data_IF_095807877988
#
_entry.id   IF_095807877988
#
_cell.length_a   1.000
_cell.length_b   1.000
_cell.length_c   1.000
_cell.angle_alpha   90.00
_cell.angle_beta   90.00
_cell.angle_gamma   90.00
#
_symmetry.space_group_name_H-M   'P 1'
#
loop_
_entity.id
_entity.type
_entity.pdbx_description
1 polymer ?
#
# COMPACT_ATOMS: atom_id res chain seq x y z
N UNK A 1 2.37 28.37 22.56
CA UNK A 1 1.02 27.66 23.08
C UNK A 1 0.93 26.26 22.51
N UNK A 2 1.54 25.51 23.64
CA UNK A 2 1.74 24.11 23.47
C UNK A 2 0.47 23.40 23.73
N UNK A 3 0.07 22.99 22.07
CA UNK A 3 -1.53 22.31 21.63
C UNK A 3 -1.07 21.15 22.47
N UNK A 4 -2.19 20.57 23.13
CA UNK A 4 -2.26 19.24 24.09
C UNK A 4 -2.24 18.00 22.96
N UNK A 5 -1.07 17.18 22.92
CA UNK A 5 -1.18 16.35 21.73
C UNK A 5 -1.34 15.00 22.26
N UNK A 6 -2.45 14.83 22.37
CA UNK A 6 -3.32 13.70 22.78
C UNK A 6 -3.82 12.50 21.93
N UNK A 7 -2.29 11.98 21.39
CA UNK A 7 -2.32 11.30 20.08
C UNK A 7 -2.48 9.57 20.73
N UNK A 8 -2.14 9.71 21.95
CA UNK A 8 -3.10 8.31 22.64
C UNK A 8 -4.23 8.11 22.33
N UNK A 9 -5.23 8.97 22.06
CA UNK A 9 -6.64 9.07 21.68
C UNK A 9 -6.86 9.83 20.77
N UNK A 10 -6.47 10.70 20.30
CA UNK A 10 -6.84 11.51 18.82
C UNK A 10 -6.50 10.17 18.09
N UNK A 11 -4.98 9.76 17.72
CA UNK A 11 -4.89 8.14 16.52
C UNK A 11 -5.70 7.45 17.00
N UNK A 12 -6.11 6.59 17.63
CA UNK A 12 -7.65 5.30 17.53
C UNK A 12 -8.63 6.43 16.97
N UNK A 13 -9.20 7.28 17.16
CA UNK A 13 -10.02 7.90 17.08
C UNK A 13 -10.28 8.13 15.66
N UNK A 14 -9.22 9.18 15.08
CA UNK A 14 -8.87 8.94 13.76
C UNK A 14 -9.01 7.57 12.46
N UNK A 15 -8.61 7.00 13.44
CA UNK A 15 -8.14 5.75 12.57
C UNK A 15 -9.87 4.84 12.71
N UNK A 16 -10.17 5.04 13.66
CA UNK A 16 -11.95 4.47 13.61
C UNK A 16 -12.83 5.24 12.66
N UNK A 17 -12.40 6.50 12.20
CA UNK A 17 -13.30 7.10 12.21
C UNK A 17 -13.37 6.85 10.53
N UNK A 18 -11.86 6.89 9.92
CA UNK A 18 -11.29 6.41 8.63
C UNK A 18 -12.21 5.39 8.24
N UNK A 19 -11.47 4.02 9.95
CA UNK A 19 -12.29 2.61 9.19
C UNK A 19 -13.25 2.74 8.79
N UNK A 20 -14.76 3.42 9.72
CA UNK A 20 -16.05 3.38 9.25
C UNK A 20 -16.24 4.07 8.04
N UNK A 21 -16.08 5.55 7.75
CA UNK A 21 -16.04 6.30 6.89
C UNK A 21 -15.51 5.18 5.49
N UNK A 22 -14.28 4.16 5.28
CA UNK A 22 -13.89 3.32 4.48
C UNK A 22 -14.92 2.52 4.12
N UNK A 23 -15.67 1.32 5.19
CA UNK A 23 -16.28 0.58 4.84
C UNK A 23 -17.88 0.90 4.87
N UNK A 24 -18.71 2.10 5.40
CA UNK A 24 -19.67 3.15 4.36
C UNK A 24 -19.25 3.27 3.20
N UNK A 25 -18.33 4.02 2.28
CA UNK A 25 -18.18 4.37 0.81
C UNK A 25 -17.68 2.94 0.12
N UNK A 26 -17.39 2.15 0.77
CA UNK A 26 -17.04 0.88 0.49
C UNK A 26 -18.43 -0.04 -0.09
N UNK A 27 -19.56 0.29 1.16
CA UNK A 27 -20.71 -0.75 0.73
C UNK A 27 -21.66 0.13 0.05
N UNK A 28 -21.83 1.58 -0.18
CA UNK A 28 -22.43 2.65 -0.92
C UNK A 28 -22.14 2.62 -2.74
N UNK A 29 -20.48 2.48 -2.89
CA UNK A 29 -20.00 3.35 -4.16
C UNK A 29 -19.71 1.55 -5.01
N UNK A 30 -19.51 0.88 -3.77
CA UNK A 30 -18.94 -0.49 -4.83
C UNK A 30 -20.23 -1.52 -5.24
N UNK A 31 -20.06 -0.94 -6.76
CA UNK A 31 -21.17 -2.17 -7.65
C UNK A 31 -20.08 -3.52 -7.68
N UNK A 32 -20.69 -4.63 -7.46
CA UNK A 32 -20.13 -5.78 -7.67
C UNK A 32 -21.10 -6.32 -8.78
N UNK A 33 -20.03 -6.23 -9.97
CA UNK A 33 -20.22 -6.66 -11.59
C UNK A 33 -19.79 -8.07 -11.57
N UNK A 34 -19.88 -8.61 -12.69
CA UNK A 34 -19.42 -10.18 -12.97
C UNK A 34 -17.69 -10.17 -13.13
N UNK A 35 -17.81 -8.72 -13.57
CA UNK A 35 -16.19 -8.59 -13.78
C UNK A 35 -15.65 -8.54 -12.58
N UNK A 36 -15.97 -7.72 -10.98
CA UNK A 36 -15.53 -7.67 -9.99
C UNK A 36 -15.69 -8.94 -9.00
N UNK A 37 -16.10 -10.19 -9.95
CA UNK A 37 -15.86 -11.47 -9.30
C UNK A 37 -14.24 -12.05 -9.14
N UNK A 38 -13.59 -12.31 -8.39
CA UNK A 38 -12.08 -12.68 -8.16
C UNK A 38 -12.24 -13.92 -9.18
N UNK A 39 -13.20 -14.78 -9.40
CA UNK A 39 -12.91 -15.88 -10.12
C UNK A 39 -12.71 -15.68 -11.34
N UNK A 40 -13.77 -14.87 -11.64
CA UNK A 40 -13.28 -14.22 -13.46
C UNK A 40 -11.82 -14.23 -13.84
N UNK A 41 -11.13 -13.72 -12.91
CA UNK A 41 -10.07 -13.31 -12.90
C UNK A 41 -9.01 -14.28 -13.46
N UNK A 42 -8.84 -15.40 -12.47
CA UNK A 42 -8.29 -16.89 -12.16
C UNK A 42 -9.26 -17.73 -13.68
N UNK A 43 -10.33 -17.38 -13.94
CA UNK A 43 -10.91 -17.96 -15.35
C UNK A 43 -10.31 -17.41 -16.51
N UNK A 44 -10.34 -16.38 -16.47
CA UNK A 44 -9.88 -15.66 -17.48
C UNK A 44 -7.85 -16.18 -18.12
N UNK A 45 -7.30 -16.19 -16.35
CA UNK A 45 -5.74 -16.93 -16.43
C UNK A 45 -5.73 -18.12 -16.63
N UNK A 46 -6.75 -19.34 -16.42
CA UNK A 46 -6.81 -20.59 -16.28
C UNK A 46 -6.91 -20.93 -18.08
N UNK A 47 -8.46 -20.79 -18.85
CA UNK A 47 -8.42 -20.37 -20.02
C UNK A 47 -7.71 -19.95 -21.35
N UNK A 48 -6.17 -19.05 -20.72
CA UNK A 48 -5.61 -18.46 -21.52
C UNK A 48 -6.00 -17.39 -22.24
N UNK A 49 -7.82 -16.68 -22.10
CA UNK A 49 -8.13 -15.46 -22.81
C UNK A 49 -7.31 -14.17 -22.53
N UNK A 50 -7.18 -13.80 -23.66
CA UNK A 50 -6.04 -12.55 -23.59
C UNK A 50 -6.74 -11.48 -24.48
N UNK A 51 -7.90 -11.71 -24.56
CA UNK A 51 -9.09 -10.82 -25.34
C UNK A 51 -9.69 -10.03 -24.30
N UNK A 52 -9.45 -8.59 -24.73
CA UNK A 52 -10.52 -7.56 -23.87
C UNK A 52 -11.55 -7.00 -24.97
N UNK A 53 -12.62 -7.18 -24.93
CA UNK A 53 -13.55 -6.28 -25.27
C UNK A 53 -13.37 -5.20 -24.63
N UNK A 54 -12.94 -4.60 -24.80
CA UNK A 54 -12.36 -2.87 -24.32
C UNK A 54 -11.61 -2.96 -22.89
N UNK A 55 -10.33 -2.75 -23.14
CA UNK A 55 -9.73 -3.45 -22.31
C UNK A 55 -9.62 -2.07 -20.81
N UNK A 56 -10.65 -2.68 -19.84
CA UNK A 56 -11.09 -2.25 -18.81
C UNK A 56 -9.47 -1.57 -17.96
N UNK A 57 -8.37 -2.16 -18.20
CA UNK A 57 -7.33 -1.85 -17.48
C UNK A 57 -6.54 -0.47 -17.86
N UNK A 58 -7.32 0.47 -19.11
CA UNK A 58 -6.80 1.41 -20.20
C UNK A 58 -7.27 2.44 -18.78
N UNK A 59 -8.72 1.95 -17.99
CA UNK A 59 -8.75 3.08 -17.67
C UNK A 59 -8.57 3.08 -15.71
N UNK A 60 -7.94 1.89 -15.50
CA UNK A 60 -7.63 1.60 -14.41
C UNK A 60 -6.21 2.95 -14.02
N UNK A 61 -5.41 3.27 -15.05
CA UNK A 61 -4.13 3.80 -15.22
C UNK A 61 -4.02 4.56 -14.34
N UNK A 62 -5.58 5.78 -14.64
CA UNK A 62 -5.43 6.96 -14.29
C UNK A 62 -5.27 7.22 -12.67
N UNK A 63 -6.29 6.01 -12.25
CA UNK A 63 -6.36 6.52 -10.77
C UNK A 63 -5.32 5.46 -9.88
N UNK A 64 -4.51 4.59 -10.23
CA UNK A 64 -3.26 4.01 -10.21
C UNK A 64 -1.79 5.12 -9.49
N UNK A 65 -2.13 6.00 -10.65
CA UNK A 65 -1.14 7.40 -11.09
C UNK A 65 -1.70 8.65 -10.16
N UNK A 66 -3.03 8.72 -9.73
CA UNK A 66 -3.43 9.74 -8.91
C UNK A 66 -3.37 9.12 -7.76
N UNK A 67 -3.29 8.04 -6.95
CA UNK A 67 -3.27 7.62 -5.55
C UNK A 67 -1.45 7.45 -5.58
N UNK A 68 -0.98 7.13 -6.56
CA UNK A 68 0.81 6.94 -6.37
C UNK A 68 1.15 8.30 -6.09
N UNK A 69 1.04 9.48 -6.77
CA UNK A 69 1.39 10.75 -6.81
C UNK A 69 0.46 11.97 -5.75
N UNK A 70 -0.49 11.45 -5.42
CA UNK A 70 -1.48 12.25 -4.03
C UNK A 70 -0.82 11.21 -2.82
N UNK A 71 0.08 10.09 -2.50
CA UNK A 71 -0.06 9.31 -0.96
C UNK A 71 0.97 9.96 -0.33
N UNK A 72 2.17 10.90 -0.60
CA UNK A 72 3.25 11.64 0.27
C UNK A 72 1.98 12.77 0.96
N UNK A 73 0.98 13.09 -0.09
CA UNK A 73 0.30 14.01 0.93
C UNK A 73 -1.12 13.47 1.50
N UNK A 74 -1.07 11.88 1.40
CA UNK A 74 -2.22 11.29 2.07
C UNK A 74 -1.41 10.91 3.84
N UNK A 75 -0.13 10.44 3.09
CA UNK A 75 0.46 10.43 4.68
C UNK A 75 1.58 11.40 5.64
N UNK A 76 1.61 12.39 4.93
CA UNK A 76 2.12 14.00 5.43
C UNK A 76 0.65 14.70 6.43
N UNK A 77 -0.61 14.42 5.88
CA UNK A 77 -1.83 15.20 6.39
C UNK A 77 -1.93 15.25 7.76
N UNK A 78 -1.53 14.38 8.60
CA UNK A 78 -2.15 14.06 9.98
C UNK A 78 -0.59 14.43 10.88
N UNK A 79 0.84 14.70 9.95
CA UNK A 79 1.98 15.43 10.47
C UNK A 79 1.37 16.58 10.94
N UNK A 80 2.73 16.96 12.30
CA UNK A 80 2.69 18.39 12.58
C UNK A 80 3.25 19.47 11.34
N UNK A 81 2.95 20.24 11.12
CA UNK A 81 3.30 21.01 10.46
C UNK A 81 4.82 21.53 10.27
N UNK A 82 5.45 21.55 9.36
CA UNK A 82 7.21 21.86 9.54
C UNK A 82 8.00 20.30 9.16
N UNK A 83 8.89 20.00 10.03
CA UNK A 83 9.88 18.87 9.32
C UNK A 83 9.54 17.50 9.75
N UNK A 84 8.14 17.27 10.13
CA UNK A 84 7.46 16.03 10.18
C UNK A 84 7.05 15.86 9.03
N UNK A 85 6.02 16.65 8.38
CA UNK A 85 5.36 16.80 7.63
C UNK A 85 6.20 16.89 6.17
N UNK A 86 7.42 17.45 5.96
CA UNK A 86 7.89 17.14 5.00
C UNK A 86 8.80 15.92 4.79
N UNK A 87 8.68 15.71 5.87
CA UNK A 87 10.06 13.79 6.22
C UNK A 87 8.60 12.93 5.58
N UNK A 88 7.59 13.28 6.49
CA UNK A 88 6.44 12.25 5.66
C UNK A 88 6.34 11.99 4.35
N UNK A 89 6.00 13.14 3.27
CA UNK A 89 5.86 13.19 2.56
C UNK A 89 7.32 12.44 1.52
N UNK A 90 8.60 12.82 1.65
CA UNK A 90 9.50 12.63 1.31
C UNK A 90 10.13 10.84 1.63
N UNK A 91 10.11 10.19 2.68
CA UNK A 91 9.35 9.00 2.87
C UNK A 91 8.53 8.19 2.33
N UNK A 92 7.56 8.62 2.07
CA UNK A 92 6.13 8.19 1.43
C UNK A 92 6.72 8.03 -0.14
N UNK A 93 7.03 9.15 -0.51
CA UNK A 93 7.96 9.13 -1.76
C UNK A 93 9.19 7.98 -2.32
N UNK A 94 9.99 8.27 -1.69
CA UNK A 94 11.44 7.08 -1.20
C UNK A 94 10.80 5.86 -1.48
N UNK A 95 10.07 5.34 -0.57
CA UNK A 95 9.45 3.71 -0.21
C UNK A 95 8.29 3.50 -1.84
N UNK A 96 7.70 4.37 -2.54
CA UNK A 96 6.85 4.35 -3.59
C UNK A 96 7.65 4.09 -4.57
N UNK A 97 8.96 4.78 -5.09
CA UNK A 97 9.73 4.38 -5.76
C UNK A 97 10.58 2.91 -5.55
N UNK A 98 10.81 2.97 -4.67
CA UNK A 98 11.30 1.92 -4.35
C UNK A 98 10.58 0.50 -4.60
N UNK A 99 8.93 0.50 -3.91
CA UNK A 99 8.27 -0.22 -4.21
C UNK A 99 7.62 -0.61 -5.62
N UNK A 100 8.11 0.22 -6.37
CA UNK A 100 7.63 0.49 -8.42
C UNK A 100 9.00 -0.09 -8.91
N UNK A 101 10.28 0.05 -8.45
CA UNK A 101 10.82 -0.79 -9.10
C UNK A 101 11.02 -2.40 -9.07
N UNK A 102 10.95 -2.83 -7.41
CA UNK A 102 10.65 -3.97 -7.06
C UNK A 102 9.50 -5.16 -7.54
N UNK A 103 8.22 -4.08 -7.75
CA UNK A 103 7.42 -4.53 -8.38
C UNK A 103 7.29 -5.02 -9.78
N UNK A 104 7.93 -4.22 -10.56
CA UNK A 104 8.55 -4.19 -12.24
C UNK A 104 9.51 -5.10 -12.41
N UNK A 105 10.24 -5.84 -10.94
CA UNK A 105 11.25 -6.87 -11.32
C UNK A 105 10.97 -8.11 -11.36
N UNK A 106 9.72 -8.07 -9.97
CA UNK A 106 9.88 -9.05 -9.57
C UNK A 106 8.47 -9.42 -10.41
N UNK A 107 7.31 -9.02 -10.93
CA UNK A 107 6.26 -9.00 -12.11
C UNK A 107 7.09 -9.66 -12.63
N UNK A 108 8.17 -9.19 -13.36
CA UNK A 108 8.63 -9.86 -14.77
C UNK A 108 9.73 -11.46 -14.63
N UNK A 109 10.60 -10.98 -13.91
CA UNK A 109 10.97 -12.15 -12.91
C UNK A 109 10.12 -13.63 -12.89
N UNK A 110 8.85 -13.85 -12.18
CA UNK A 110 7.89 -14.77 -12.34
C UNK A 110 7.40 -14.81 -13.54
N UNK A 111 7.27 -14.00 -14.62
CA UNK A 111 6.64 -14.06 -15.65
C UNK A 111 7.50 -15.19 -16.71
N UNK A 112 6.97 -16.13 -17.22
CA UNK A 112 7.43 -17.35 -18.13
C UNK A 112 8.74 -16.48 -18.69
N UNK A 113 7.73 -15.45 -19.65
CA UNK A 113 8.00 -14.55 -20.79
C UNK A 113 8.87 -13.39 -20.61
N UNK A 114 8.86 -12.90 -19.46
CA UNK A 114 9.56 -11.73 -18.53
C UNK A 114 9.17 -10.33 -18.87
N UNK A 115 7.74 -10.70 -19.24
CA UNK A 115 6.28 -9.45 -19.48
C UNK A 115 5.70 -9.24 -17.84
N UNK A 116 5.35 -8.03 -18.10
CA UNK A 116 4.91 -7.51 -17.07
C UNK A 116 3.26 -8.21 -16.86
N UNK A 117 3.38 -7.95 -15.63
CA UNK A 117 1.24 -8.63 -14.87
C UNK A 117 0.78 -6.84 -14.55
N UNK A 118 -0.09 -6.50 -15.59
CA UNK A 118 -0.75 -5.38 -15.26
C UNK A 118 -1.52 -4.99 -13.83
N UNK A 119 -1.75 -6.20 -13.19
CA UNK A 119 -2.66 -6.41 -11.76
C UNK A 119 -1.45 -6.19 -10.85
N UNK A 120 0.15 -6.06 -11.57
CA UNK A 120 1.39 -5.84 -10.15
C UNK A 120 1.51 -4.65 -10.26
N UNK A 121 1.43 -4.18 -11.86
CA UNK A 121 1.72 -2.95 -11.95
C UNK A 121 0.86 -1.33 -11.27
N UNK A 122 -0.42 -2.33 -11.10
CA UNK A 122 -1.46 -1.12 -10.75
C UNK A 122 -2.06 -0.93 -9.55
N UNK A 123 -1.16 -2.36 -8.56
CA UNK A 123 -1.65 -2.63 -7.18
C UNK A 123 -0.14 -2.47 -6.38
N UNK A 124 0.95 -3.67 -6.49
CA UNK A 124 1.79 -3.54 -5.63
C UNK A 124 2.57 -2.20 -5.99
N UNK A 125 2.72 -1.45 -7.01
CA UNK A 125 3.48 -0.51 -6.85
C UNK A 125 3.29 0.87 -5.67
N UNK A 126 1.96 0.51 -4.89
CA UNK A 126 1.46 1.47 -4.22
C UNK A 126 1.21 0.60 -3.21
N UNK A 127 2.14 -1.12 -2.54
CA UNK A 127 2.65 -1.43 -1.47
C UNK A 127 3.44 -0.10 -0.85
N UNK A 128 4.33 0.32 -1.19
CA UNK A 128 5.39 0.99 0.13
C UNK A 128 4.75 2.23 0.55
N UNK A 129 3.83 2.55 -0.25
CA UNK A 129 2.85 3.96 0.21
C UNK A 129 2.33 3.68 1.68
N UNK A 130 1.36 2.38 2.11
CA UNK A 130 0.83 1.27 2.88
C UNK A 130 2.31 1.35 4.00
N UNK A 131 3.18 0.53 3.79
CA UNK A 131 4.29 0.27 4.28
C UNK A 131 5.10 1.37 5.01
N UNK A 132 5.06 2.13 4.67
CA UNK A 132 5.74 3.62 5.44
C UNK A 132 4.63 4.14 6.15
N UNK A 133 3.43 4.20 5.64
CA UNK A 133 2.15 4.80 6.94
C UNK A 133 2.59 5.28 8.17
N UNK A 134 2.75 4.05 9.09
CA UNK A 134 2.76 4.59 10.35
C UNK A 134 3.93 5.12 10.67
N UNK A 135 5.10 4.75 10.13
CA UNK A 135 6.42 5.51 10.14
C UNK A 135 6.73 6.36 9.51
N UNK A 136 5.94 7.05 8.98
CA UNK A 136 6.04 8.52 7.50
C UNK A 136 6.75 9.39 8.17
N UNK A 137 6.28 9.90 9.07
CA UNK A 137 7.08 11.20 9.77
C UNK A 137 8.31 11.29 10.66
N UNK A 138 8.24 9.41 11.19
CA UNK A 138 9.49 9.16 11.71
C UNK A 138 10.50 9.38 11.06
N UNK A 139 12.19 9.36 11.98
CA UNK A 139 13.21 9.28 11.29
C UNK A 139 14.01 8.01 10.49
N UNK A 140 13.19 7.76 10.14
CA UNK A 140 13.46 6.45 9.42
C UNK A 140 14.87 6.51 8.09
N UNK A 141 15.49 7.73 8.58
CA UNK A 141 16.33 8.04 7.34
C UNK A 141 15.84 8.18 5.79
N UNK A 142 16.74 8.26 4.75
CA UNK A 142 16.22 8.36 3.62
C UNK A 142 16.33 6.79 2.89
N UNK A 143 17.21 6.23 3.04
CA UNK A 143 17.46 4.62 3.20
C UNK A 143 16.13 3.51 3.84
N UNK A 144 16.04 3.92 5.18
CA UNK A 144 14.89 3.19 5.80
C UNK A 144 13.58 2.81 5.03
N UNK A 145 13.17 4.15 4.13
CA UNK A 145 12.13 4.66 4.06
C UNK A 145 12.14 3.65 2.61
N UNK A 146 13.70 3.53 1.36
CA UNK A 146 13.51 2.50 0.67
C UNK A 146 13.57 1.23 0.60
N UNK A 147 14.42 0.60 2.00
CA UNK A 147 13.89 -0.15 2.10
C UNK A 147 12.52 -1.21 2.76
N UNK A 148 11.60 -0.09 3.50
CA UNK A 148 10.49 -0.68 3.64
C UNK A 148 9.85 -0.67 2.23
N UNK A 149 9.68 0.22 1.17
CA UNK A 149 9.68 0.26 -0.11
C UNK A 149 9.85 -1.30 -0.97
N UNK A 150 11.11 -1.43 -1.17
CA UNK A 150 11.35 -2.57 -1.54
C UNK A 150 11.41 -3.90 -1.09
N UNK A 151 11.08 -4.02 0.35
CA UNK A 151 9.67 -5.48 0.49
C UNK A 151 8.80 -5.54 0.53
N UNK A 152 7.83 -4.13 0.74
CA UNK A 152 6.16 -3.90 0.30
C UNK A 152 6.11 -4.15 -1.08
N UNK A 153 6.98 -3.94 -1.89
CA UNK A 153 7.18 -4.33 -3.22
C UNK A 153 6.96 -5.69 -4.01
N UNK A 154 8.40 -6.06 -2.95
CA UNK A 154 8.66 -7.82 -3.33
C UNK A 154 6.92 -8.88 -2.78
N UNK A 155 6.58 -8.11 -1.27
CA UNK A 155 6.00 -9.38 -0.87
C UNK A 155 4.40 -9.22 -1.51
N UNK A 156 3.89 -7.84 -2.15
CA UNK A 156 2.99 -7.70 -2.38
C UNK A 156 2.98 -8.00 -3.75
N UNK A 157 3.90 -7.89 -4.65
CA UNK A 157 3.88 -8.85 -6.10
C UNK A 157 3.35 -10.31 -5.63
N UNK A 158 4.55 -10.95 -4.98
CA UNK A 158 4.19 -12.60 -4.74
C UNK A 158 2.81 -12.42 -4.18
N UNK A 159 2.23 -11.69 -3.37
CA UNK A 159 0.90 -11.87 -2.60
C UNK A 159 -0.05 -12.14 -3.82
N UNK A 160 -0.16 -10.99 -4.94
CA UNK A 160 -0.89 -11.27 -6.28
C UNK A 160 -0.45 -12.43 -7.03
N UNK A 161 0.30 -13.05 -6.71
CA UNK A 161 1.05 -13.94 -7.83
C UNK A 161 0.70 -15.39 -7.57
N UNK A 162 1.01 -15.66 -6.26
CA UNK A 162 1.00 -16.70 -5.60
C UNK A 162 -0.41 -17.32 -4.26
N UNK A 163 -0.17 -16.08 -3.27
CA UNK A 163 -1.31 -16.15 -2.46
C UNK A 163 -2.71 -15.88 -2.49
N UNK A 164 -2.88 -14.91 -3.38
CA UNK A 164 -4.61 -14.43 -3.91
C UNK A 164 -4.98 -15.88 -3.98
N UNK A 165 -4.26 -16.72 -5.53
CA UNK A 165 -4.67 -18.01 -6.02
C UNK A 165 -4.88 -18.84 -5.29
N UNK A 166 -3.83 -19.26 -4.23
CA UNK A 166 -4.13 -19.43 -2.22
C UNK A 166 -5.15 -19.82 -1.96
N UNK A 167 -5.28 -18.32 -1.50
CA UNK A 167 -6.32 -18.26 -0.78
C UNK A 167 -7.84 -18.15 -1.21
N UNK A 168 -8.11 -18.37 -3.03
CA UNK A 168 -9.28 -18.60 -2.90
C UNK A 168 -9.52 -20.14 -3.30
N UNK A 169 -8.43 -20.77 -4.02
CA UNK A 169 -8.61 -21.64 -4.23
C UNK A 169 -8.73 -23.21 -3.04
N UNK A 170 -8.19 -22.81 -2.24
CA UNK A 170 -8.38 -23.51 -0.59
C UNK A 170 -8.60 -23.71 0.23
N UNK A 171 -9.15 -21.61 0.64
CA UNK A 171 -10.07 -20.82 1.52
C UNK A 171 -10.86 -20.48 1.43
N UNK A 172 -11.36 -20.53 0.30
CA UNK A 172 -12.36 -19.86 -0.55
C UNK A 172 -12.51 -18.51 -0.31
N UNK A 173 -11.66 -17.96 -0.19
CA UNK A 173 -11.45 -16.37 0.23
C UNK A 173 -11.36 -15.71 -0.82
N UNK A 174 -12.38 -14.84 -1.47
CA UNK A 174 -12.61 -14.48 -2.93
C UNK A 174 -11.92 -12.49 -2.04
N UNK A 175 -10.69 -12.42 -2.67
CA UNK A 175 -10.00 -11.26 -3.03
C UNK A 175 -10.31 -10.08 -4.27
N UNK A 176 -11.27 -9.64 -4.79
CA UNK A 176 -10.97 -9.20 -5.89
C UNK A 176 -10.06 -7.92 -6.55
N UNK A 177 -9.83 -7.02 -5.21
CA UNK A 177 -8.74 -6.31 -5.68
C UNK A 177 -7.60 -6.69 -5.16
N UNK A 178 -7.03 -7.69 -4.60
CA UNK A 178 -5.77 -8.12 -3.76
C UNK A 178 -5.49 -7.28 -2.74
N UNK A 179 -7.18 -6.55 -2.05
CA UNK A 179 -6.67 -5.76 -0.99
C UNK A 179 -5.44 -6.44 0.14
N UNK A 180 -6.17 -7.87 0.53
CA UNK A 180 -5.03 -8.54 1.38
C UNK A 180 -3.15 -8.02 0.82
N UNK A 181 -3.01 -8.48 -0.37
CA UNK A 181 -1.98 -7.94 -0.90
C UNK A 181 -1.24 -6.31 -0.69
N UNK A 182 -1.68 -5.68 -0.85
CA UNK A 182 -1.53 -4.01 -0.67
C UNK A 182 -1.78 -3.26 0.38
N UNK A 183 -3.06 -4.02 1.07
CA UNK A 183 -3.27 -3.23 2.13
C UNK A 183 -2.88 -4.03 3.47
N UNK A 184 -2.82 -5.47 3.46
CA UNK A 184 -3.19 -6.02 4.78
C UNK A 184 -1.70 -6.54 5.22
N UNK A 185 -0.73 -7.13 3.99
CA UNK A 185 0.50 -7.55 3.99
C UNK A 185 1.64 -6.33 4.25
N UNK A 186 1.34 -5.14 3.50
CA UNK A 186 2.57 -3.90 3.54
C UNK A 186 1.64 -3.00 5.13
N UNK A 187 0.48 -3.21 5.72
CA UNK A 187 -0.07 -2.81 6.64
C UNK A 187 0.78 -2.69 7.53
N UNK A 188 0.51 -4.31 7.88
CA UNK A 188 1.47 -5.24 8.77
C UNK A 188 2.91 -4.72 9.36
N UNK A 189 3.65 -4.77 7.72
CA UNK A 189 4.50 -4.24 8.00
C UNK A 189 5.20 -2.88 8.25
N UNK A 190 4.11 -1.82 7.79
CA UNK A 190 4.24 -1.02 8.40
C UNK A 190 4.07 -0.56 9.89
N UNK A 191 3.14 -1.57 10.71
CA UNK A 191 3.00 -1.70 11.48
C UNK A 191 4.26 -2.00 12.26
N UNK A 192 4.81 -2.78 12.34
CA UNK A 192 6.01 -3.05 12.37
C UNK A 192 6.90 -2.20 12.71
N UNK A 193 7.26 -1.76 11.55
CA UNK A 193 8.37 -0.41 11.32
C UNK A 193 8.39 0.72 12.34
N UNK A 194 6.49 1.02 12.36
CA UNK A 194 6.47 2.00 13.26
C UNK A 194 6.88 2.07 14.85
N UNK A 195 6.39 0.53 14.88
CA UNK A 195 7.09 0.12 16.06
C UNK A 195 8.24 0.40 16.54
N UNK A 196 9.09 -0.32 16.06
CA UNK A 196 10.73 -0.95 15.79
C UNK A 196 10.78 0.66 16.36
N UNK A 197 10.60 1.71 15.05
CA UNK A 197 11.01 3.00 14.72
C UNK A 197 10.55 3.86 16.06
N UNK A 198 9.59 3.52 16.72
CA UNK A 198 9.29 4.57 17.86
C UNK A 198 10.05 4.00 19.21
N UNK A 199 10.58 2.19 19.38
CA UNK A 199 11.08 2.00 20.11
C UNK A 199 12.61 2.53 20.43
N UNK A 200 13.44 2.97 18.90
CA UNK A 200 14.33 3.52 19.05
C UNK A 200 14.68 4.84 19.03
N UNK A 201 13.60 5.63 19.52
CA UNK A 201 13.27 7.21 19.38
C UNK A 201 14.54 7.52 20.54
N UNK A 202 15.45 7.79 20.49
CA UNK A 202 16.19 8.72 21.39
C UNK A 202 16.65 10.38 20.90
N UNK A 203 16.93 10.85 22.42
CA UNK A 203 16.84 12.41 22.35
C UNK A 203 18.06 12.99 21.25
N UNK A 204 19.21 11.87 21.15
CA UNK A 204 20.12 12.46 19.82
C UNK A 204 19.72 12.68 18.74
N UNK A 205 18.08 11.65 18.69
CA UNK A 205 18.07 11.70 17.33
C UNK A 205 16.73 12.43 17.09
N UNK A 206 15.98 13.28 18.26
CA UNK A 206 14.38 13.78 18.14
C UNK A 206 14.57 14.83 19.27
N UNK A 207 16.28 15.11 19.95
CA UNK A 207 16.18 16.18 20.65
C UNK A 207 15.48 15.67 22.40
N UNK A 208 15.90 16.21 23.34
CA UNK A 208 15.06 16.57 24.56
C UNK A 208 13.67 16.99 24.63
N UNK A 209 13.01 16.00 25.08
CA UNK A 209 11.72 16.73 25.38
C UNK A 209 11.53 17.97 25.99
N UNK A 210 10.77 18.96 25.02
CA UNK A 210 10.42 20.39 25.91
C UNK A 210 9.59 20.32 26.63
#
# INVERSE_FOLDING_TARGET
MAWNTNLRVRLPVTCLILQVAMVVLFGVFVRYDIQADARWWLEKKRKNISSDIENDFYYRYPSTLFLWIYWPSFNSASSFHGDAQHRAALNTYLSLAASVLTTVAVSSIIHKKGKLDMVHIQNATLAGGVGVGSAAEMMLTPYGALIVGFFCGIFSTLGFAYLSPFLESRLRIQDTCGIHNLHGIPGIIGSIVGAVTAAYSSPDVYGEPG
#
